data_IF_956644361296
#
_entry.id   IF_956644361296
#
_cell.length_a   1.000
_cell.length_b   1.000
_cell.length_c   1.000
_cell.angle_alpha   90.00
_cell.angle_beta   90.00
_cell.angle_gamma   90.00
#
_symmetry.space_group_name_H-M   'P 1'
#
loop_
_entity.id
_entity.type
_entity.pdbx_description
1 polymer ?
#
# COMPACT_ATOMS: atom_id res chain seq x y z
N UNK A 1 70.42 -10.64 48.70
CA UNK A 1 70.50 -10.79 47.63
C UNK A 1 69.47 -12.22 46.98
N UNK A 2 68.73 -12.08 46.16
CA UNK A 2 67.24 -12.52 45.63
C UNK A 2 66.84 -11.82 44.24
N UNK A 3 67.89 -11.74 43.33
CA UNK A 3 67.03 -11.37 42.03
C UNK A 3 66.07 -12.12 41.05
N UNK A 4 65.03 -10.92 41.63
CA UNK A 4 63.97 -12.02 40.39
C UNK A 4 64.31 -11.97 38.98
N UNK A 5 64.60 -13.51 38.81
CA UNK A 5 64.71 -13.46 37.02
C UNK A 5 63.61 -13.95 37.13
N UNK A 6 62.40 -13.33 36.29
CA UNK A 6 61.28 -13.33 36.05
C UNK A 6 61.90 -13.85 34.16
N UNK A 7 62.30 -15.27 34.38
CA UNK A 7 62.91 -15.62 32.84
C UNK A 7 62.29 -15.40 31.73
N UNK A 8 63.00 -14.81 31.02
CA UNK A 8 62.85 -14.06 29.82
C UNK A 8 61.83 -14.81 28.79
N UNK A 9 62.29 -16.22 29.03
CA UNK A 9 61.58 -17.22 28.57
C UNK A 9 60.19 -17.06 29.12
N UNK A 10 59.76 -16.93 30.17
CA UNK A 10 57.75 -16.94 30.53
C UNK A 10 57.22 -15.64 29.91
N UNK A 11 57.94 -14.31 29.81
CA UNK A 11 57.56 -13.27 28.93
C UNK A 11 57.35 -13.64 27.74
N UNK A 12 58.47 -14.28 26.90
CA UNK A 12 58.33 -14.46 25.62
C UNK A 12 57.22 -15.49 25.29
N UNK A 13 56.51 -16.45 26.28
CA UNK A 13 55.74 -17.81 26.03
C UNK A 13 54.15 -16.49 26.22
N UNK A 14 54.16 -15.74 26.96
CA UNK A 14 53.19 -14.90 27.58
C UNK A 14 52.62 -13.98 26.23
N UNK A 15 53.86 -13.25 25.40
CA UNK A 15 53.65 -12.50 24.60
C UNK A 15 52.92 -13.56 23.42
N UNK A 16 53.86 -14.54 22.94
CA UNK A 16 53.41 -15.62 21.90
C UNK A 16 52.08 -16.02 22.09
N UNK A 17 51.68 -16.03 23.46
CA UNK A 17 50.38 -16.74 23.78
C UNK A 17 48.95 -15.41 23.17
N UNK A 18 49.61 -14.23 23.58
CA UNK A 18 48.60 -13.11 23.55
C UNK A 18 48.39 -12.65 21.95
N UNK A 19 49.68 -13.06 21.32
CA UNK A 19 49.64 -12.93 20.13
C UNK A 19 48.84 -13.98 19.26
N UNK A 20 49.03 -15.42 19.24
CA UNK A 20 48.26 -16.76 18.78
C UNK A 20 47.05 -16.83 19.29
N UNK A 21 46.84 -15.78 20.55
CA UNK A 21 45.10 -15.86 20.50
C UNK A 21 44.46 -14.88 20.11
N UNK A 22 45.07 -13.67 19.94
CA UNK A 22 44.75 -12.46 18.74
C UNK A 22 44.24 -12.76 17.47
N UNK A 23 45.56 -13.45 16.75
CA UNK A 23 45.68 -14.54 15.66
C UNK A 23 44.59 -15.19 15.52
N UNK A 24 44.20 -16.23 16.61
CA UNK A 24 43.07 -16.60 16.66
C UNK A 24 41.51 -15.91 16.84
N UNK A 25 41.35 -14.80 17.34
CA UNK A 25 40.21 -14.42 17.24
C UNK A 25 39.94 -13.51 16.28
N UNK A 26 41.06 -12.78 16.06
CA UNK A 26 41.12 -12.35 13.94
C UNK A 26 41.01 -13.59 12.99
N UNK A 27 41.73 -14.09 12.93
CA UNK A 27 41.13 -15.46 12.41
C UNK A 27 39.84 -15.93 12.33
N UNK A 28 39.12 -16.18 13.68
CA UNK A 28 38.05 -16.24 13.88
C UNK A 28 36.64 -15.31 13.88
N UNK A 29 36.77 -14.42 13.57
CA UNK A 29 36.46 -13.17 13.73
C UNK A 29 36.46 -12.69 12.35
N UNK A 30 37.45 -12.36 11.53
CA UNK A 30 37.77 -11.84 9.95
C UNK A 30 37.81 -12.73 9.05
N UNK A 31 38.30 -13.96 9.51
CA UNK A 31 39.13 -14.82 8.89
C UNK A 31 38.39 -15.78 7.67
N UNK A 32 37.42 -16.66 8.16
CA UNK A 32 36.83 -17.73 7.89
C UNK A 32 35.25 -17.79 7.04
N UNK A 33 34.68 -17.25 7.79
CA UNK A 33 32.65 -17.24 7.67
C UNK A 33 32.09 -16.34 7.07
N UNK A 34 32.94 -15.27 7.21
CA UNK A 34 32.09 -13.95 6.58
C UNK A 34 32.11 -12.46 6.04
N UNK A 35 33.48 -12.86 5.13
CA UNK A 35 33.63 -12.20 4.00
C UNK A 35 32.16 -12.56 2.79
N UNK A 36 31.51 -11.35 3.00
CA UNK A 36 30.92 -11.28 1.88
C UNK A 36 31.49 -11.56 0.66
N UNK A 37 31.73 -11.87 -0.66
CA UNK A 37 32.19 -12.21 -1.27
C UNK A 37 31.53 -11.61 -3.22
N UNK A 38 31.07 -11.36 -3.62
CA UNK A 38 30.23 -11.59 -4.84
C UNK A 38 29.23 -10.47 -4.79
N UNK A 39 28.56 -10.47 -3.32
CA UNK A 39 27.62 -9.61 -3.11
C UNK A 39 28.03 -8.27 -2.29
N UNK A 40 29.67 -8.38 -1.58
CA UNK A 40 30.09 -6.86 -1.06
C UNK A 40 30.02 -5.41 -2.23
N UNK A 41 30.24 -5.66 -3.51
CA UNK A 41 29.91 -4.25 -4.36
C UNK A 41 28.40 -3.50 -4.20
N UNK A 42 27.56 -4.51 -4.69
CA UNK A 42 26.05 -4.46 -4.86
C UNK A 42 25.90 -3.67 -3.11
N UNK A 43 26.28 -4.61 -1.64
CA UNK A 43 25.83 -3.88 -0.59
C UNK A 43 26.30 -2.74 -0.78
N UNK A 44 27.62 -2.35 -0.72
CA UNK A 44 28.07 -1.16 -0.57
C UNK A 44 27.75 -0.38 -1.28
N UNK A 45 27.59 -0.42 -2.43
CA UNK A 45 26.64 0.50 -3.67
C UNK A 45 25.23 1.11 -2.67
N UNK A 46 24.99 -0.21 -2.06
CA UNK A 46 23.03 0.24 -1.67
C UNK A 46 23.41 1.12 -0.52
N UNK A 47 24.35 0.93 0.62
CA UNK A 47 24.76 1.52 1.77
C UNK A 47 24.92 3.04 1.52
N UNK A 48 25.72 2.92 0.51
CA UNK A 48 26.33 4.44 0.09
C UNK A 48 25.23 4.98 -0.48
N UNK A 49 24.36 4.71 -1.23
CA UNK A 49 23.18 5.22 -1.88
C UNK A 49 22.24 6.23 -0.14
N UNK A 50 22.29 5.15 0.42
CA UNK A 50 20.51 4.76 1.31
C UNK A 50 21.64 6.31 2.34
N UNK A 51 22.96 6.00 2.42
CA UNK A 51 23.85 6.87 3.33
C UNK A 51 23.42 8.70 2.84
N UNK A 52 22.95 9.02 1.58
CA UNK A 52 23.09 10.37 0.92
C UNK A 52 21.83 10.93 1.74
N UNK A 53 22.64 11.94 2.50
CA UNK A 53 21.35 13.01 3.33
C UNK A 53 20.76 14.02 2.40
N UNK A 54 19.35 13.89 2.39
CA UNK A 54 18.34 14.46 1.72
C UNK A 54 17.43 15.45 2.78
N UNK A 55 18.31 16.01 4.13
CA UNK A 55 17.34 16.59 4.97
C UNK A 55 16.00 16.44 5.49
N UNK A 56 15.95 15.00 5.30
CA UNK A 56 14.80 14.61 5.75
C UNK A 56 13.57 14.58 5.00
N UNK A 57 13.74 15.55 3.96
CA UNK A 57 12.91 16.10 2.90
C UNK A 57 12.83 14.96 1.44
N UNK A 58 13.63 14.39 1.44
CA UNK A 58 13.62 13.38 0.65
C UNK A 58 14.71 12.16 0.79
N UNK A 59 14.84 11.55 -0.37
CA UNK A 59 15.61 10.24 -0.79
C UNK A 59 16.66 10.03 -1.56
N UNK A 60 17.72 9.51 -1.65
CA UNK A 60 17.73 8.97 -3.07
C UNK A 60 18.09 7.07 -3.36
N UNK A 61 17.86 6.91 -4.26
CA UNK A 61 17.66 5.96 -4.98
C UNK A 61 18.53 5.31 -6.14
N UNK A 62 19.35 4.22 -6.17
CA UNK A 62 20.54 3.55 -6.96
C UNK A 62 20.32 3.76 -8.57
N UNK A 63 18.88 3.87 -8.72
CA UNK A 63 18.82 3.96 -10.14
C UNK A 63 18.74 5.72 -10.39
N UNK A 64 18.41 6.48 -9.45
CA UNK A 64 18.25 8.08 -9.40
C UNK A 64 19.06 9.01 -10.58
N UNK A 65 18.63 9.81 -10.51
CA UNK A 65 18.99 10.59 -11.95
C UNK A 65 20.77 11.06 -11.33
N UNK A 66 21.31 11.31 -12.41
CA UNK A 66 23.19 11.63 -11.73
C UNK A 66 22.92 13.01 -12.42
N UNK A 67 23.55 14.26 -11.89
CA UNK A 67 24.01 15.46 -12.23
C UNK A 67 25.96 14.72 -12.78
N UNK A 68 26.03 15.99 -13.71
CA UNK A 68 27.26 15.70 -14.04
C UNK A 68 28.47 16.15 -13.23
N UNK A 69 29.04 14.76 -13.03
CA UNK A 69 30.28 14.92 -11.17
C UNK A 69 30.31 13.25 -10.71
N UNK A 70 29.14 12.32 -11.34
CA UNK A 70 28.76 11.17 -10.87
C UNK A 70 27.79 11.28 -10.00
N UNK A 71 27.20 12.55 -9.04
CA UNK A 71 26.95 12.69 -7.59
C UNK A 71 25.15 12.21 -8.03
N UNK A 72 24.50 11.56 -7.67
CA UNK A 72 23.06 11.32 -7.40
C UNK A 72 22.45 12.14 -6.79
N UNK A 73 21.43 12.81 -7.21
CA UNK A 73 20.26 13.79 -6.53
C UNK A 73 19.36 12.94 -5.91
N UNK A 74 19.08 13.98 -4.80
CA UNK A 74 17.79 13.48 -4.09
C UNK A 74 16.71 13.68 -4.70
N UNK A 75 15.92 12.53 -4.72
CA UNK A 75 14.55 12.63 -4.84
C UNK A 75 13.20 13.52 -3.93
N UNK A 76 13.03 14.66 -3.54
CA UNK A 76 12.12 15.39 -2.89
C UNK A 76 10.88 15.41 -2.24
N UNK A 77 10.78 15.36 -1.84
CA UNK A 77 8.89 15.45 -1.15
C UNK A 77 8.57 16.45 -2.00
N UNK A 78 7.47 16.74 -1.60
CA UNK A 78 6.25 17.74 -2.92
C UNK A 78 6.74 18.83 -1.67
N UNK A 79 6.85 20.10 -2.54
CA UNK A 79 7.46 21.06 -2.33
C UNK A 79 8.84 21.70 -1.75
N UNK A 80 9.72 20.14 -1.68
CA UNK A 80 11.11 20.82 -1.16
C UNK A 80 11.83 20.62 -2.35
N UNK A 81 13.12 21.60 -2.80
CA UNK A 81 14.04 21.04 -4.04
C UNK A 81 15.51 21.95 -3.39
N UNK A 82 16.30 22.34 -4.16
CA UNK A 82 17.84 21.83 -3.80
C UNK A 82 18.35 20.84 -3.92
N UNK A 83 19.98 20.49 -3.76
CA UNK A 83 20.55 19.36 -3.98
C UNK A 83 20.66 18.50 -3.14
N UNK A 84 19.71 18.57 -1.72
CA UNK A 84 19.62 18.09 -0.63
C UNK A 84 18.01 17.80 -0.08
N UNK A 85 17.12 18.95 -0.82
CA UNK A 85 15.67 18.61 -0.79
C UNK A 85 15.61 19.56 0.36
N UNK A 86 16.64 20.37 0.92
CA UNK A 86 16.36 21.28 2.06
C UNK A 86 15.53 23.13 2.01
N UNK A 87 15.48 22.92 0.59
CA UNK A 87 14.61 24.42 0.26
C UNK A 87 13.46 24.13 0.30
N UNK A 88 12.72 25.23 0.90
CA UNK A 88 11.12 24.73 0.81
C UNK A 88 10.63 25.85 -0.46
N UNK A 89 9.72 25.04 -1.41
CA UNK A 89 9.09 26.07 -2.33
C UNK A 89 8.07 26.98 -2.11
N UNK A 90 7.73 28.45 -1.38
CA UNK A 90 7.01 29.10 -1.22
C UNK A 90 5.92 28.80 -2.18
N UNK A 91 4.57 29.29 -1.95
CA UNK A 91 3.16 29.27 -2.03
C UNK A 91 3.09 28.03 -2.61
N UNK A 92 3.76 26.65 -2.22
CA UNK A 92 3.75 25.46 -3.30
C UNK A 92 2.32 25.39 -2.54
N UNK A 93 1.57 24.31 -3.59
CA UNK A 93 0.44 23.84 -3.32
C UNK A 93 0.48 22.49 -3.03
N UNK A 94 -1.00 22.02 -1.41
CA UNK A 94 -0.84 20.74 -1.36
C UNK A 94 -1.48 19.99 -2.05
N UNK A 95 -0.36 18.63 -2.39
CA UNK A 95 -0.83 17.73 -3.01
C UNK A 95 -1.47 16.54 -2.37
N UNK A 96 -3.15 16.32 -2.19
CA UNK A 96 -3.64 15.36 -1.67
C UNK A 96 -4.05 14.51 -2.12
N UNK A 97 -3.93 14.58 -3.81
CA UNK A 97 -4.76 13.88 -4.82
C UNK A 97 -4.14 12.88 -4.74
N UNK A 98 -3.04 12.22 -5.28
CA UNK A 98 -2.87 10.61 -4.94
C UNK A 98 -2.83 9.78 -3.73
N UNK A 99 -3.07 8.70 -4.02
CA UNK A 99 -3.18 7.49 -2.71
C UNK A 99 -1.98 6.77 -2.21
N UNK A 100 -0.75 7.43 -2.79
CA UNK A 100 0.59 7.23 -2.82
C UNK A 100 0.82 7.01 -1.05
N UNK A 101 1.21 5.64 -0.34
CA UNK A 101 0.92 5.19 0.77
C UNK A 101 2.65 5.41 1.28
N UNK A 102 3.37 6.35 1.34
CA UNK A 102 4.46 6.64 1.41
C UNK A 102 4.77 7.29 2.97
N UNK A 103 3.98 7.27 3.86
CA UNK A 103 3.32 7.19 5.38
C UNK A 103 4.14 5.95 5.93
N UNK A 104 4.38 5.12 5.08
CA UNK A 104 5.02 3.42 5.56
C UNK A 104 6.44 3.74 5.13
N UNK A 105 6.84 4.64 4.66
CA UNK A 105 8.41 4.51 4.37
C UNK A 105 9.22 4.62 5.86
N UNK A 106 8.88 5.53 6.77
CA UNK A 106 9.73 5.95 7.66
C UNK A 106 10.15 4.50 8.67
N UNK A 107 8.96 3.68 8.58
CA UNK A 107 8.76 2.38 8.93
C UNK A 107 9.85 1.39 8.74
N UNK A 108 9.82 1.21 7.21
CA UNK A 108 11.16 0.73 6.51
C UNK A 108 12.74 1.17 6.34
N UNK A 109 12.51 2.32 6.81
CA UNK A 109 14.29 2.73 7.29
C UNK A 109 14.37 2.71 8.05
N UNK A 110 13.66 1.63 9.28
CA UNK A 110 13.54 1.70 10.51
C UNK A 110 13.98 0.24 10.26
N UNK A 111 13.70 -0.30 9.32
CA UNK A 111 13.80 -2.20 9.13
C UNK A 111 14.76 -2.81 8.08
N UNK A 112 15.96 -1.76 7.62
CA UNK A 112 16.66 -1.89 6.96
C UNK A 112 17.56 -3.68 6.70
N UNK A 113 17.62 -4.13 7.88
CA UNK A 113 18.22 -5.45 7.81
C UNK A 113 17.19 -7.17 7.42
N UNK A 114 16.40 -6.60 8.26
CA UNK A 114 14.98 -7.40 7.90
C UNK A 114 14.27 -7.63 6.35
N UNK A 115 14.66 -6.10 5.90
CA UNK A 115 13.89 -6.22 4.79
C UNK A 115 14.63 -6.17 3.56
N UNK A 116 16.04 -5.97 3.56
CA UNK A 116 16.74 -6.21 2.17
C UNK A 116 16.77 -7.40 1.27
N UNK A 117 17.13 -7.01 0.28
CA UNK A 117 17.38 -8.05 -0.81
C UNK A 117 18.80 -7.77 -1.50
N UNK A 118 19.73 -9.01 -1.69
CA UNK A 118 20.73 -9.08 -2.23
C UNK A 118 20.23 -10.15 -3.53
N UNK A 119 20.14 -9.46 -4.65
CA UNK A 119 19.22 -10.10 -5.90
C UNK A 119 20.90 -10.85 -7.03
N UNK A 120 20.72 -12.50 -7.10
CA UNK A 120 22.00 -12.47 -8.24
C UNK A 120 21.54 -12.79 -9.20
N UNK A 121 22.40 -12.05 -9.88
CA UNK A 121 22.04 -11.40 -11.81
C UNK A 121 21.36 -13.00 -12.21
N UNK A 122 21.37 -13.81 -11.99
CA UNK A 122 20.65 -15.16 -12.58
C UNK A 122 19.48 -16.14 -11.92
N UNK A 123 18.84 -15.06 -10.97
CA UNK A 123 17.93 -15.36 -9.89
C UNK A 123 16.32 -15.25 -11.07
N UNK A 124 15.62 -16.18 -10.95
CA UNK A 124 14.36 -16.45 -11.70
C UNK A 124 14.39 -16.28 -12.85
N UNK A 125 15.64 -16.43 -14.46
CA UNK A 125 15.49 -15.95 -15.23
C UNK A 125 14.42 -17.05 -16.26
N UNK A 126 14.19 -17.50 -16.09
CA UNK A 126 12.81 -18.77 -16.87
C UNK A 126 11.57 -18.11 -16.39
N UNK A 127 11.20 -18.19 -17.60
CA UNK A 127 9.48 -17.83 -17.71
C UNK A 127 8.55 -18.19 -16.27
N UNK A 128 8.90 -19.42 -15.75
CA UNK A 128 7.74 -20.35 -14.68
C UNK A 128 8.88 -20.89 -13.78
N UNK A 129 8.34 -20.76 -12.99
CA UNK A 129 8.91 -21.65 -11.89
C UNK A 129 8.76 -23.41 -11.77
N UNK A 130 9.29 -23.64 -11.07
CA UNK A 130 9.06 -25.33 -11.13
C UNK A 130 7.56 -25.89 -10.90
N UNK A 131 7.61 -26.70 -12.01
CA UNK A 131 5.96 -27.35 -12.40
C UNK A 131 5.18 -26.15 -13.38
N UNK A 132 5.71 -25.48 -13.81
CA UNK A 132 5.17 -24.65 -14.83
C UNK A 132 4.25 -23.31 -14.27
N UNK A 133 4.50 -22.90 -12.80
CA UNK A 133 3.59 -21.99 -12.54
C UNK A 133 4.41 -20.35 -12.38
N UNK A 134 3.83 -19.60 -13.09
CA UNK A 134 3.90 -18.28 -13.17
C UNK A 134 3.92 -17.68 -11.76
N UNK A 135 3.65 -18.20 -10.16
CA UNK A 135 3.65 -17.71 -9.40
C UNK A 135 4.56 -18.65 -8.37
N UNK A 136 4.81 -18.14 -7.26
CA UNK A 136 5.78 -18.25 -6.14
C UNK A 136 5.39 -18.64 -5.05
N UNK A 137 5.44 -20.75 -4.86
CA UNK A 137 4.61 -20.80 -3.94
C UNK A 137 4.97 -20.84 -2.28
N UNK A 138 5.81 -20.28 -2.19
CA UNK A 138 6.66 -19.65 -0.96
C UNK A 138 5.84 -18.49 -0.61
N UNK A 139 5.98 -17.60 -1.76
CA UNK A 139 5.10 -16.25 -1.30
C UNK A 139 4.06 -16.69 -1.30
N UNK A 140 2.77 -17.74 -2.06
CA UNK A 140 1.52 -17.76 -1.62
C UNK A 140 1.53 -18.96 -0.14
N UNK A 141 2.75 -19.07 0.15
CA UNK A 141 2.30 -19.73 2.09
C UNK A 141 2.69 -18.52 3.06
N UNK A 142 3.75 -17.52 2.68
CA UNK A 142 3.81 -16.49 3.30
C UNK A 142 2.43 -15.40 3.51
N UNK A 143 2.07 -15.33 2.41
CA UNK A 143 0.73 -14.79 2.19
C UNK A 143 -0.67 -15.14 2.98
N UNK A 144 -0.74 -16.47 3.45
CA UNK A 144 -1.76 -17.03 4.38
C UNK A 144 -1.31 -17.00 5.48
N UNK A 145 0.22 -16.88 5.87
CA UNK A 145 0.74 -16.83 6.95
C UNK A 145 -0.03 -15.02 7.84
N UNK A 146 0.72 -14.32 6.84
CA UNK A 146 -0.19 -13.27 7.15
C UNK A 146 -1.33 -12.84 7.35
N UNK A 147 -2.32 -12.90 6.50
CA UNK A 147 -4.05 -13.24 7.46
C UNK A 147 -3.94 -14.19 8.05
N UNK A 148 -3.47 -14.95 8.70
CA UNK A 148 -3.59 -16.20 9.49
C UNK A 148 -3.37 -14.39 10.84
N UNK A 149 -2.66 -14.22 10.15
CA UNK A 149 -1.72 -13.48 11.91
C UNK A 149 -2.21 -12.41 12.17
N UNK A 150 -3.36 -11.52 10.97
CA UNK A 150 -3.51 -10.33 11.45
C UNK A 150 -5.65 -10.92 11.79
N UNK A 151 -5.98 -12.18 11.16
CA UNK A 151 -7.49 -12.49 11.15
C UNK A 151 -8.15 -11.98 10.33
N UNK A 152 -7.90 -11.46 9.25
CA UNK A 152 -8.61 -10.34 8.17
C UNK A 152 -9.76 -11.17 6.85
N UNK A 153 -8.86 -12.32 6.91
CA UNK A 153 -9.40 -13.38 5.87
C UNK A 153 -9.01 -14.67 5.63
N UNK A 154 -10.17 -15.43 5.43
CA UNK A 154 -10.24 -16.60 5.66
C UNK A 154 -9.23 -17.75 4.21
N UNK A 155 -8.21 -18.03 4.19
CA UNK A 155 -7.33 -18.49 3.21
C UNK A 155 -6.66 -20.27 3.34
N UNK A 156 -7.56 -20.95 4.47
CA UNK A 156 -7.42 -22.19 4.47
C UNK A 156 -8.65 -22.94 2.83
N UNK A 157 -8.04 -23.61 2.32
CA UNK A 157 -8.56 -24.29 1.82
C UNK A 157 -9.02 -23.27 0.27
N UNK A 158 -8.19 -22.74 0.01
CA UNK A 158 -8.50 -21.38 -0.84
C UNK A 158 -6.95 -21.81 -2.18
N UNK A 159 -7.50 -21.09 -2.89
CA UNK A 159 -6.34 -20.71 -4.26
C UNK A 159 -5.75 -19.34 -4.30
N UNK A 160 -4.82 -19.25 -4.32
CA UNK A 160 -3.84 -17.62 -4.46
C UNK A 160 -3.05 -17.84 -6.08
N UNK A 161 -3.69 -16.28 -6.44
CA UNK A 161 -2.99 -15.99 -7.16
C UNK A 161 -2.32 -14.67 -7.49
N UNK A 162 -1.25 -14.49 -8.37
CA UNK A 162 -0.60 -12.69 -8.03
C UNK A 162 -0.55 -12.04 -8.96
N UNK A 163 -0.96 -10.81 -8.92
CA UNK A 163 -1.13 -9.58 -10.21
C UNK A 163 -0.25 -8.94 -9.74
N UNK A 164 0.17 -7.76 -11.20
CA UNK A 164 0.74 -6.71 -11.90
C UNK A 164 -0.27 -6.06 -10.59
N UNK A 165 -0.19 -5.61 -9.27
CA UNK A 165 -1.25 -4.66 -8.14
C UNK A 165 -2.20 -5.54 -8.27
N UNK A 166 -3.16 -5.06 -7.13
CA UNK A 166 -4.78 -5.24 -7.61
C UNK A 166 -5.33 -4.50 -8.64
N UNK A 167 -4.89 -4.02 -9.45
CA UNK A 167 -5.19 -3.54 -10.55
C UNK A 167 -5.65 -4.56 -11.33
N UNK A 168 -4.26 -5.46 -11.77
CA UNK A 168 -5.05 -6.63 -12.72
C UNK A 168 -5.53 -7.74 -12.24
N UNK A 169 -5.37 -7.64 -11.19
CA UNK A 169 -6.60 -8.75 -10.52
C UNK A 169 -7.39 -9.19 -10.25
N UNK A 170 -7.96 -7.38 -10.13
CA UNK A 170 -9.69 -7.33 -10.51
C UNK A 170 -9.93 -7.27 -11.90
N UNK A 171 -9.11 -6.80 -12.92
CA UNK A 171 -9.20 -7.33 -14.76
C UNK A 171 -9.30 -8.77 -14.35
N UNK A 172 -8.72 -9.78 -14.25
CA UNK A 172 -8.96 -10.96 -14.25
C UNK A 172 -9.61 -11.56 -13.79
N UNK A 173 -10.15 -11.10 -12.42
CA UNK A 173 -11.33 -11.65 -11.51
C UNK A 173 -12.77 -11.12 -12.58
N UNK A 174 -13.30 -9.93 -13.01
CA UNK A 174 -14.11 -9.39 -13.60
C UNK A 174 -14.23 -10.26 -14.56
N UNK A 175 -13.18 -10.50 -15.37
CA UNK A 175 -13.37 -11.50 -16.72
C UNK A 175 -13.55 -12.95 -16.13
N UNK A 176 -12.80 -13.25 -15.29
CA UNK A 176 -13.24 -14.84 -15.02
C UNK A 176 -14.49 -15.02 -14.14
N UNK A 177 -15.15 -13.99 -13.81
CA UNK A 177 -16.56 -13.88 -13.22
C UNK A 177 -17.64 -13.92 -14.60
N UNK A 178 -17.36 -13.00 -15.42
CA UNK A 178 -18.31 -13.39 -16.47
C UNK A 178 -18.52 -14.60 -17.10
N UNK A 179 -20.21 -14.88 -17.69
CA UNK A 179 -20.32 -16.01 -18.00
C UNK A 179 -19.74 -16.34 -19.14
N UNK A 180 -19.79 -17.72 -19.72
CA UNK A 180 -19.22 -18.23 -21.17
C UNK A 180 -20.73 -18.73 -21.82
N UNK A 181 -20.86 -18.55 -22.97
CA UNK A 181 -22.07 -18.45 -24.43
C UNK A 181 -23.01 -18.52 -23.56
N UNK A 182 -23.08 -16.89 -22.98
CA UNK A 182 -24.23 -16.28 -22.83
C UNK A 182 -24.38 -14.92 -24.19
N UNK A 183 -25.84 -14.61 -24.75
CA UNK A 183 -26.44 -13.56 -25.43
C UNK A 183 -25.62 -12.59 -24.79
N UNK A 184 -26.14 -12.12 -24.00
CA UNK A 184 -25.51 -10.66 -23.25
C UNK A 184 -24.06 -11.17 -21.94
N UNK A 185 -23.50 -9.93 -22.39
CA UNK A 185 -22.22 -9.10 -21.46
C UNK A 185 -22.99 -9.31 -20.07
N UNK A 186 -22.16 -9.58 -19.10
CA UNK A 186 -22.20 -9.61 -17.44
C UNK A 186 -22.15 -7.85 -17.29
N UNK A 187 -22.98 -7.82 -15.87
CA UNK A 187 -23.63 -6.24 -15.76
C UNK A 187 -22.73 -6.06 -14.67
N UNK A 188 -21.77 -5.43 -14.72
CA UNK A 188 -20.52 -4.89 -13.84
C UNK A 188 -21.32 -3.97 -13.03
N UNK A 189 -21.09 -3.70 -11.70
CA UNK A 189 -21.85 -2.62 -10.88
C UNK A 189 -20.98 -2.29 -9.38
N UNK A 190 -21.11 -1.31 -9.20
CA UNK A 190 -20.29 -1.01 -8.30
C UNK A 190 -21.31 0.81 -6.73
N UNK A 191 -21.17 -0.01 -5.95
CA UNK A 191 -22.31 1.49 -4.67
C UNK A 191 -21.26 2.58 -4.84
N UNK A 192 -22.23 3.63 -5.08
CA UNK A 192 -21.41 4.84 -4.77
C UNK A 192 -21.52 5.33 -3.41
N UNK A 193 -20.14 6.28 -3.40
CA UNK A 193 -19.15 6.59 -3.68
C UNK A 193 -18.53 4.87 -3.94
N UNK A 194 -17.83 5.23 -5.19
CA UNK A 194 -17.09 3.76 -5.26
C UNK A 194 -15.80 4.30 -6.14
N UNK A 195 -14.59 3.60 -5.81
CA UNK A 195 -13.12 3.62 -6.79
C UNK A 195 -13.42 3.46 -8.26
N UNK A 196 -13.14 4.91 -8.35
CA UNK A 196 -12.98 4.92 -10.18
C UNK A 196 -12.41 4.34 -10.99
N UNK A 197 -11.30 3.79 -10.59
CA UNK A 197 -10.59 2.90 -11.94
C UNK A 197 -11.49 1.93 -11.50
N UNK A 198 -12.19 0.61 -10.69
CA UNK A 198 -13.51 0.02 -11.04
C UNK A 198 -14.33 0.46 -12.54
N UNK A 199 -14.43 1.50 -12.78
CA UNK A 199 -15.43 2.34 -14.05
C UNK A 199 -14.68 1.82 -15.24
N UNK A 200 -13.62 2.63 -14.45
CA UNK A 200 -12.33 3.24 -15.45
C UNK A 200 -12.00 1.99 -16.45
N UNK A 201 -11.79 1.01 -15.54
CA UNK A 201 -11.16 -0.63 -16.05
C UNK A 201 -12.06 -1.16 -16.83
N UNK A 202 -13.31 -1.36 -16.49
CA UNK A 202 -14.31 -2.07 -16.63
C UNK A 202 -15.06 -1.50 -18.08
N UNK A 203 -14.79 -0.23 -17.95
CA UNK A 203 -15.14 0.33 -19.83
C UNK A 203 -13.93 0.35 -20.77
N UNK A 204 -13.04 0.33 -20.32
CA UNK A 204 -11.84 0.42 -21.24
C UNK A 204 -11.44 -1.29 -21.71
N UNK A 205 -11.38 -2.03 -20.92
CA UNK A 205 -11.63 -3.73 -21.27
C UNK A 205 -13.16 -4.30 -21.63
N UNK A 206 -13.84 -3.21 -21.65
CA UNK A 206 -15.32 -3.93 -21.91
C UNK A 206 -15.12 -4.94 -23.09
N UNK A 207 -16.65 -5.99 -23.23
CA UNK A 207 -16.54 -6.59 -24.23
C UNK A 207 -17.61 -7.39 -24.38
N UNK A 208 -17.74 -8.17 -25.20
CA UNK A 208 -18.93 -9.20 -25.02
C UNK A 208 -18.92 -10.16 -23.82
N UNK A 209 -18.11 -10.20 -23.04
CA UNK A 209 -18.12 -10.84 -22.02
C UNK A 209 -18.83 -9.86 -20.74
N UNK A 210 -18.73 -8.64 -20.74
CA UNK A 210 -19.39 -8.31 -19.86
C UNK A 210 -18.65 -6.32 -19.90
N UNK A 211 -19.62 -5.60 -19.58
CA UNK A 211 -19.72 -4.29 -19.53
C UNK A 211 -20.38 -3.62 -18.38
N UNK A 212 -19.63 -2.22 -17.88
CA UNK A 212 -19.97 -1.38 -16.74
C UNK A 212 -21.46 -0.56 -16.65
N UNK A 213 -22.62 -0.92 -15.72
CA UNK A 213 -23.64 -0.79 -15.51
C UNK A 213 -23.95 0.34 -14.45
N UNK A 214 -23.39 0.99 -13.89
CA UNK A 214 -22.82 2.13 -12.60
C UNK A 214 -23.83 1.39 -11.75
N UNK A 215 -24.47 2.08 -11.06
CA UNK A 215 -24.52 2.39 -9.33
C UNK A 215 -25.81 1.10 -9.51
N UNK A 216 -24.96 -0.03 -8.34
CA UNK A 216 -25.52 -1.15 -7.41
C UNK A 216 -26.95 -0.80 -6.92
N UNK A 217 -26.95 0.34 -5.80
CA UNK A 217 -28.64 0.74 -5.65
C UNK A 217 -29.35 0.95 -6.36
N UNK A 218 -29.05 1.73 -7.52
CA UNK A 218 -30.02 2.05 -9.09
C UNK A 218 -30.55 0.69 -9.47
N UNK A 219 -29.55 -0.39 -9.47
CA UNK A 219 -30.02 -1.71 -10.06
C UNK A 219 -30.87 -2.71 -9.45
N UNK A 220 -31.18 -2.41 -8.08
CA UNK A 220 -31.21 -3.15 -7.47
C UNK A 220 -32.76 -3.14 -7.01
N UNK A 221 -33.26 -1.71 -7.67
CA UNK A 221 -34.56 -1.38 -7.94
C UNK A 221 -35.21 -2.04 -9.20
N UNK A 222 -34.84 -2.74 -9.96
CA UNK A 222 -35.11 -3.41 -11.58
C UNK A 222 -36.01 -4.58 -11.20
N UNK A 223 -36.99 -4.72 -11.97
CA UNK A 223 -37.64 -5.76 -11.94
C UNK A 223 -36.79 -7.12 -12.81
N UNK A 224 -36.16 -6.92 -13.43
CA UNK A 224 -35.05 -7.32 -14.49
C UNK A 224 -33.72 -8.07 -13.93
N UNK A 225 -33.16 -7.56 -12.51
CA UNK A 225 -32.04 -7.76 -11.78
C UNK A 225 -32.15 -9.21 -11.49
N UNK A 226 -32.69 -9.98 -11.07
CA UNK A 226 -32.89 -11.43 -10.83
C UNK A 226 -32.80 -12.44 -11.78
N UNK A 227 -32.85 -11.92 -12.34
CA UNK A 227 -32.91 -13.12 -14.19
C UNK A 227 -31.60 -12.12 -14.87
N UNK A 228 -30.91 -11.22 -14.09
CA UNK A 228 -29.79 -10.81 -14.84
C UNK A 228 -28.18 -10.99 -14.59
N UNK A 229 -27.22 -11.27 -15.13
CA UNK A 229 -25.70 -11.85 -14.95
C UNK A 229 -25.19 -10.74 -14.03
N UNK A 230 -24.97 -10.59 -12.97
CA UNK A 230 -24.65 -9.45 -12.42
C UNK A 230 -23.20 -9.90 -11.85
N UNK A 231 -22.15 -8.96 -11.72
CA UNK A 231 -20.62 -8.79 -11.01
C UNK A 231 -20.43 -7.69 -10.64
N UNK A 232 -20.51 -7.87 -9.05
CA UNK A 232 -20.58 -6.84 -7.57
C UNK A 232 -19.30 -6.72 -7.09
N UNK A 233 -18.33 -5.25 -7.65
CA UNK A 233 -17.55 -5.03 -7.23
C UNK A 233 -17.30 -4.13 -6.04
N UNK A 234 -17.48 -4.83 -4.46
CA UNK A 234 -17.34 -4.59 -3.41
C UNK A 234 -16.05 -3.92 -2.90
N UNK A 235 -15.85 -2.49 -2.49
CA UNK A 235 -14.64 -2.37 -1.94
C UNK A 235 -14.94 -2.30 -0.70
N UNK A 236 -14.19 -2.96 0.42
CA UNK A 236 -14.22 -2.68 2.06
C UNK A 236 -13.23 -2.84 2.60
N UNK A 237 -12.79 -1.82 3.36
CA UNK A 237 -12.96 -0.32 3.19
C UNK A 237 -13.30 0.00 2.40
N UNK A 238 -14.28 0.85 1.89
CA UNK A 238 -14.65 1.26 0.85
C UNK A 238 -13.53 2.69 0.58
N UNK A 239 -13.65 3.09 -1.00
CA UNK A 239 -12.83 4.13 -1.13
C UNK A 239 -13.62 5.29 -2.26
N UNK A 240 -14.32 6.64 -1.76
CA UNK A 240 -12.95 6.86 -0.57
C UNK A 240 -13.16 7.31 1.22
N UNK A 241 -14.99 7.02 1.33
CA UNK A 241 -14.99 7.13 2.58
C UNK A 241 -14.32 6.32 3.99
N UNK A 242 -13.93 5.31 3.51
CA UNK A 242 -13.29 4.04 4.47
C UNK A 242 -14.64 3.15 4.92
N UNK A 243 -15.93 3.41 4.89
CA UNK A 243 -16.76 2.31 5.29
C UNK A 243 -16.54 0.72 4.59
N UNK A 244 -16.79 0.00 5.84
CA UNK A 244 -17.14 -1.54 5.75
C UNK A 244 -18.27 -1.63 5.03
N UNK A 245 -18.13 -2.01 3.65
CA UNK A 245 -19.38 -2.08 2.53
C UNK A 245 -19.33 -4.18 2.69
N UNK A 246 -21.03 -4.04 2.20
CA UNK A 246 -21.24 -5.54 1.89
C UNK A 246 -21.56 -5.40 0.50
N UNK A 247 -21.48 -6.85 0.18
CA UNK A 247 -22.85 -6.85 -1.51
C UNK A 247 -24.36 -6.62 -0.91
N UNK A 248 -25.02 -6.07 -2.14
CA UNK A 248 -26.06 -5.47 -1.94
C UNK A 248 -26.87 -6.59 -3.06
N UNK A 249 -26.04 -7.06 -3.95
CA UNK A 249 -27.11 -8.21 -4.81
C UNK A 249 -26.89 -9.72 -4.14
N UNK A 250 -27.90 -10.71 -4.31
CA UNK A 250 -27.94 -11.85 -3.76
C UNK A 250 -28.70 -13.20 -4.87
N UNK A 251 -28.35 -14.27 -4.76
CA UNK A 251 -28.35 -14.56 -5.96
C UNK A 251 -27.63 -15.67 -6.98
N UNK A 252 -28.55 -16.72 -7.61
CA UNK A 252 -27.46 -17.80 -8.74
C UNK A 252 -26.75 -17.07 -9.51
N UNK A 253 -27.34 -16.18 -10.66
CA UNK A 253 -26.63 -15.09 -11.12
C UNK A 253 -26.12 -13.84 -10.79
N UNK A 254 -25.79 -14.24 -9.60
CA UNK A 254 -24.75 -12.75 -8.79
C UNK A 254 -23.27 -13.48 -8.73
N UNK A 255 -22.79 -12.42 -9.01
CA UNK A 255 -21.23 -12.66 -8.74
C UNK A 255 -20.18 -11.57 -7.75
N UNK A 256 -19.42 -11.49 -6.57
CA UNK A 256 -18.95 -10.83 -5.90
C UNK A 256 -17.16 -10.61 -6.49
N UNK A 257 -16.90 -9.60 -6.74
CA UNK A 257 -15.39 -9.50 -5.71
C UNK A 257 -15.13 -8.57 -4.99
N UNK A 258 -14.19 -8.86 -4.01
CA UNK A 258 -14.57 -8.06 -2.59
C UNK A 258 -13.11 -7.62 -2.58
N UNK A 259 -12.88 -6.55 -2.66
CA UNK A 259 -11.67 -5.48 -3.16
C UNK A 259 -11.14 -5.07 -1.34
N UNK A 260 -10.36 -5.74 -0.97
CA UNK A 260 -9.62 -5.79 0.31
C UNK A 260 -8.69 -4.87 0.74
N UNK A 261 -8.12 -3.89 -0.04
CA UNK A 261 -6.91 -3.18 -0.30
C UNK A 261 -6.76 -2.82 1.03
N UNK A 262 -7.81 -1.93 1.44
CA UNK A 262 -7.82 -1.10 2.68
C UNK A 262 -8.04 -2.04 3.97
N UNK A 263 -8.59 -3.52 3.91
CA UNK A 263 -8.98 -4.51 4.77
C UNK A 263 -7.96 -4.61 5.90
N UNK A 264 -6.85 -4.15 6.59
CA UNK A 264 -6.07 -4.12 6.85
C UNK A 264 -6.16 -3.14 8.80
N UNK A 265 -5.14 -3.35 9.59
CA UNK A 265 -5.40 -2.52 11.00
C UNK A 265 -4.41 -1.17 10.84
N UNK A 266 -4.38 -1.27 9.79
CA UNK A 266 -3.76 0.40 9.45
C UNK A 266 -5.13 0.95 9.60
N UNK A 267 -6.19 1.05 8.96
CA UNK A 267 -7.19 1.58 7.91
C UNK A 267 -8.43 1.58 8.78
N UNK A 268 -8.87 0.52 9.28
CA UNK A 268 -9.99 -0.24 9.82
C UNK A 268 -9.82 -0.85 11.00
N UNK A 269 -10.23 -1.14 12.08
CA UNK A 269 -10.56 -2.45 12.81
C UNK A 269 -10.89 -3.41 11.99
N UNK A 270 -10.81 -4.28 12.48
CA UNK A 270 -11.16 -5.94 11.75
C UNK A 270 -12.19 -6.55 12.81
N UNK A 271 -13.71 -6.37 12.67
CA UNK A 271 -14.47 -7.18 13.15
C UNK A 271 -14.33 -8.33 13.12
N UNK A 272 -14.32 -8.76 11.73
CA UNK A 272 -14.40 -10.68 11.41
C UNK A 272 -13.31 -10.95 10.64
N UNK A 273 -12.89 -12.34 10.17
CA UNK A 273 -12.44 -12.27 8.93
C UNK A 273 -13.43 -12.70 7.49
N UNK A 274 -12.77 -12.04 6.93
CA UNK A 274 -13.18 -11.91 5.16
C UNK A 274 -13.48 -13.32 4.57
N UNK A 275 -14.65 -14.20 4.18
CA UNK A 275 -15.21 -15.47 3.52
C UNK A 275 -15.31 -15.19 2.41
N UNK A 276 -15.24 -14.52 1.38
CA UNK A 276 -16.06 -14.17 0.32
C UNK A 276 -15.46 -15.14 -1.04
N UNK A 277 -16.38 -15.26 -2.11
CA UNK A 277 -15.86 -16.47 -3.12
C UNK A 277 -14.35 -15.66 -3.70
N UNK A 278 -14.00 -14.35 -4.43
CA UNK A 278 -13.46 -13.64 -4.50
C UNK A 278 -12.49 -12.49 -3.72
N UNK A 279 -11.85 -12.55 -3.30
CA UNK A 279 -11.20 -11.57 -1.93
C UNK A 279 -9.82 -11.00 -2.87
N UNK A 280 -9.57 -9.62 -2.88
CA UNK A 280 -8.37 -9.06 -3.42
C UNK A 280 -7.92 -8.27 -2.43
N UNK A 281 -6.56 -8.34 -2.92
CA UNK A 281 -5.80 -7.23 -1.79
C UNK A 281 -4.73 -6.56 -2.78
N UNK A 282 -3.61 -6.19 -1.88
CA UNK A 282 -2.63 -5.29 -2.35
C UNK A 282 -1.34 -5.32 -1.23
N UNK A 283 0.02 -5.45 -1.75
CA UNK A 283 1.36 -5.07 -1.11
C UNK A 283 1.05 -3.41 -0.76
N UNK A 284 0.74 -3.12 -1.79
CA UNK A 284 0.30 -1.62 -1.92
C UNK A 284 0.15 -0.95 -0.39
N UNK A 285 -0.89 -1.34 -0.17
CA UNK A 285 -1.97 -0.65 0.88
C UNK A 285 -1.34 -1.15 2.60
N UNK A 286 -0.87 -2.23 2.53
CA UNK A 286 -0.14 -3.12 3.68
C UNK A 286 0.89 -2.55 4.02
N UNK A 287 2.06 -2.41 2.71
CA UNK A 287 3.37 -2.08 3.21
C UNK A 287 3.67 -0.82 2.64
N UNK A 288 3.00 -0.03 1.84
CA UNK A 288 3.79 0.93 1.17
C UNK A 288 4.23 1.01 -0.54
N UNK A 289 4.63 -0.34 -0.41
CA UNK A 289 5.17 -0.84 -1.50
C UNK A 289 4.34 -0.56 -3.36
N UNK A 290 4.00 0.45 -3.05
CA UNK A 290 3.12 1.09 -4.22
C UNK A 290 3.92 0.42 -5.53
N UNK A 291 4.75 0.72 -5.66
CA UNK A 291 5.77 0.65 -7.21
C UNK A 291 6.19 -0.77 -7.18
N UNK A 292 6.35 -1.36 -6.36
CA UNK A 292 6.52 -3.09 -6.48
C UNK A 292 5.49 -3.86 -7.51
N UNK A 293 4.17 -3.27 -7.91
CA UNK A 293 2.95 -4.02 -8.17
C UNK A 293 2.76 -5.18 -7.98
N UNK A 294 2.92 -5.48 -7.01
CA UNK A 294 2.14 -6.30 -6.30
C UNK A 294 0.93 -6.74 -5.38
N UNK A 295 -0.54 -7.32 -6.14
CA UNK A 295 -1.92 -7.73 -5.76
C UNK A 295 -1.79 -9.10 -5.88
N UNK A 296 -2.95 -9.60 -4.47
CA UNK A 296 -3.50 -11.15 -4.93
C UNK A 296 -4.81 -11.14 -4.88
N UNK A 297 -5.18 -12.22 -5.25
CA UNK A 297 -6.64 -12.86 -5.12
C UNK A 297 -6.73 -13.86 -4.46
N UNK A 298 -7.16 -14.43 -3.03
CA UNK A 298 -7.86 -15.31 -2.45
C UNK A 298 -9.41 -15.76 -3.57
N UNK A 299 -9.24 -17.03 -3.73
CA UNK A 299 -10.04 -17.99 -4.65
C UNK A 299 -11.11 -19.19 -3.76
N UNK A 300 -12.12 -18.78 -3.59
CA UNK A 300 -12.43 -20.47 -3.53
C UNK A 300 -12.98 -20.79 -4.53
N UNK A 301 -13.54 -20.86 -5.79
CA UNK A 301 -14.05 -22.03 -6.77
C UNK A 301 -12.78 -21.92 -7.40
N UNK A 302 -12.32 -23.34 -8.01
CA UNK A 302 -11.28 -24.04 -8.61
C UNK A 302 -11.60 -23.35 -9.99
N UNK A 303 -12.81 -23.38 -10.87
CA UNK A 303 -12.94 -22.52 -12.27
C UNK A 303 -12.78 -21.33 -12.41
N UNK A 304 -12.77 -20.59 -11.45
CA UNK A 304 -12.63 -19.38 -11.86
C UNK A 304 -11.27 -18.89 -11.05
N UNK A 305 -10.20 -19.63 -10.52
CA UNK A 305 -9.13 -19.87 -10.37
C UNK A 305 -7.99 -19.94 -11.88
N UNK A 306 -8.81 -21.02 -12.57
CA UNK A 306 -7.89 -21.28 -13.70
C UNK A 306 -8.44 -20.32 -14.56
N UNK A 307 -9.60 -19.83 -14.90
CA UNK A 307 -9.72 -18.44 -15.90
C UNK A 307 -9.02 -17.73 -15.27
N UNK A 308 -9.00 -16.76 -13.95
CA UNK A 308 -8.37 -16.23 -13.68
C UNK A 308 -6.23 -16.29 -14.25
N UNK A 309 -5.93 -17.87 -14.40
CA UNK A 309 -4.80 -18.43 -14.68
C UNK A 309 -4.64 -18.11 -16.15
N UNK A 310 -5.73 -17.86 -17.62
CA UNK A 310 -5.77 -17.83 -17.96
C UNK A 310 -5.40 -16.20 -18.75
N UNK A 311 -6.12 -15.78 -18.27
CA UNK A 311 -6.06 -14.37 -18.35
C UNK A 311 -4.95 -13.91 -17.64
N UNK A 312 -4.34 -14.56 -17.00
CA UNK A 312 -2.98 -13.72 -16.53
C UNK A 312 -1.69 -14.30 -17.08
N UNK A 313 -1.77 -15.40 -18.07
CA UNK A 313 -0.85 -15.84 -18.89
C UNK A 313 -1.09 -14.78 -20.04
N UNK A 314 -2.70 -14.83 -20.80
CA UNK A 314 -2.87 -14.09 -22.00
C UNK A 314 -2.03 -12.32 -21.66
N UNK A 315 -2.26 -12.05 -20.36
CA UNK A 315 -1.94 -11.20 -20.44
C UNK A 315 -0.77 -10.31 -19.68
N UNK A 316 0.07 -11.00 -19.49
CA UNK A 316 1.63 -10.44 -19.14
C UNK A 316 2.64 -11.69 -18.55
N UNK A 317 2.06 -13.17 -19.04
CA UNK A 317 2.92 -14.41 -19.01
C UNK A 317 2.94 -14.55 -17.37
N UNK A 318 2.47 -13.96 -16.17
CA UNK A 318 2.45 -13.99 -15.17
C UNK A 318 2.78 -12.39 -14.55
N UNK A 319 3.85 -12.76 -13.50
CA UNK A 319 3.88 -11.63 -12.84
C UNK A 319 5.95 -11.80 -12.55
N UNK A 320 5.97 -10.45 -12.53
CA UNK A 320 7.48 -10.50 -12.12
C UNK A 320 8.39 -11.15 -11.44
N UNK A 321 9.31 -11.76 -11.64
CA UNK A 321 9.74 -12.82 -10.31
C UNK A 321 10.55 -11.81 -9.18
N UNK A 322 11.03 -10.79 -9.21
CA UNK A 322 11.51 -10.00 -8.82
C UNK A 322 10.70 -9.13 -7.70
N UNK A 323 9.33 -8.79 -8.18
CA UNK A 323 8.45 -8.41 -7.44
C UNK A 323 7.94 -9.41 -6.12
N UNK A 324 7.66 -10.47 -6.91
CA UNK A 324 7.11 -12.05 -6.21
C UNK A 324 8.39 -12.02 -4.87
N UNK A 325 10.02 -11.78 -4.86
CA UNK A 325 10.85 -11.95 -4.29
C UNK A 325 10.80 -10.91 -3.20
N UNK A 326 10.71 -9.54 -3.82
CA UNK A 326 10.88 -8.34 -2.57
C UNK A 326 9.36 -8.65 -1.94
N UNK A 327 8.06 -8.83 -2.61
CA UNK A 327 7.01 -9.21 -1.77
C UNK A 327 7.10 -10.45 -0.84
N UNK A 328 8.00 -11.10 -1.35
CA UNK A 328 8.26 -12.64 0.23
C UNK A 328 8.87 -11.79 1.13
N UNK A 329 9.99 -11.24 0.66
CA UNK A 329 11.51 -10.66 2.03
C UNK A 329 10.11 -9.30 2.68
N UNK A 330 9.52 -8.70 2.34
CA UNK A 330 8.80 -7.99 2.95
C UNK A 330 7.85 -8.17 3.90
N UNK A 331 7.00 -9.05 3.46
CA UNK A 331 6.15 -10.29 4.40
C UNK A 331 6.43 -11.05 4.85
N UNK A 332 7.97 -12.00 5.12
CA UNK A 332 8.61 -12.20 6.19
C UNK A 332 8.80 -11.06 7.58
N UNK A 333 9.32 -10.19 6.33
CA UNK A 333 9.54 -8.90 7.81
C UNK A 333 8.58 -8.47 8.43
N UNK A 334 7.48 -8.41 7.66
CA UNK A 334 6.04 -8.06 8.55
C UNK A 334 5.58 -8.90 9.39
N UNK A 335 6.00 -10.47 9.38
CA UNK A 335 5.87 -11.70 10.36
C UNK A 335 6.67 -11.77 11.39
N UNK A 336 7.57 -10.71 11.18
CA UNK A 336 9.02 -11.49 11.98
C UNK A 336 8.57 -10.24 13.18
N UNK A 337 8.35 -9.08 12.92
CA UNK A 337 7.80 -7.67 13.50
C UNK A 337 6.52 -7.92 14.44
N UNK A 338 5.81 -8.98 14.02
CA UNK A 338 4.33 -8.99 14.65
C UNK A 338 3.35 -8.07 14.17
N UNK A 339 3.24 -7.75 15.22
CA UNK A 339 2.21 -6.25 15.09
C UNK A 339 3.35 -5.23 15.06
N UNK A 340 4.30 -4.67 14.91
CA UNK A 340 4.63 -3.46 14.97
C UNK A 340 4.92 -2.51 13.65
N UNK A 341 4.54 -3.23 12.54
CA UNK A 341 3.95 -2.35 11.27
C UNK A 341 2.65 -2.15 11.23
N UNK A 342 1.97 -2.31 11.88
CA UNK A 342 0.28 -2.07 11.95
C UNK A 342 0.24 -1.66 13.29
N UNK A 343 0.83 -1.36 13.85
CA UNK A 343 0.88 -0.27 15.60
C UNK A 343 1.60 0.74 14.58
N UNK A 344 2.95 0.57 14.08
CA UNK A 344 3.28 2.33 13.49
C UNK A 344 2.04 2.96 12.68
N UNK A 345 1.48 2.08 11.24
CA UNK A 345 0.55 2.18 11.01
C UNK A 345 -0.25 2.89 11.18
N UNK A 346 -1.31 2.48 12.69
CA UNK A 346 -2.59 2.53 12.93
C UNK A 346 -2.13 3.96 13.89
N UNK A 347 -1.18 4.17 14.59
CA UNK A 347 -0.94 5.24 15.57
C UNK A 347 -0.82 6.82 14.30
N UNK A 348 -0.11 6.43 13.37
CA UNK A 348 0.25 7.71 12.37
C UNK A 348 -0.94 8.25 11.83
N UNK A 349 -1.76 7.28 11.50
CA UNK A 349 -2.96 7.16 10.32
C UNK A 349 -3.87 8.22 11.72
N UNK A 350 -3.91 7.11 13.18
CA UNK A 350 -5.05 7.89 14.05
C UNK A 350 -4.54 9.67 14.01
N UNK A 351 -3.30 9.65 14.23
CA UNK A 351 -2.77 11.31 14.76
C UNK A 351 -2.87 12.10 13.40
N UNK A 352 -3.13 11.47 12.35
CA UNK A 352 -3.05 12.59 11.30
C UNK A 352 -4.98 13.17 10.92
N UNK A 353 -5.33 11.31 11.08
CA UNK A 353 -6.89 11.63 10.89
C UNK A 353 -7.26 12.61 12.60
N UNK A 354 -6.72 12.78 13.37
CA UNK A 354 -7.09 13.54 14.73
C UNK A 354 -7.11 14.81 14.52
N UNK A 355 -5.58 15.19 14.15
CA UNK A 355 -4.97 16.36 13.45
C UNK A 355 -6.10 17.30 12.28
N UNK A 356 -6.54 16.37 10.96
CA UNK A 356 -7.35 17.43 10.22
C UNK A 356 -8.97 17.50 10.99
N UNK A 357 -9.84 16.26 11.84
CA UNK A 357 -11.18 16.49 12.26
C UNK A 357 -10.76 17.91 13.13
N UNK A 358 -9.99 17.85 14.31
CA UNK A 358 -9.43 19.32 14.88
C UNK A 358 -9.42 20.87 13.86
N UNK A 359 -8.93 20.55 12.75
CA UNK A 359 -8.79 21.60 12.05
C UNK A 359 -10.04 21.80 11.25
N UNK A 360 -10.49 21.09 10.78
CA UNK A 360 -11.96 21.03 10.03
C UNK A 360 -13.22 21.37 10.93
N UNK A 361 -13.36 20.84 11.82
CA UNK A 361 -14.20 21.50 13.06
C UNK A 361 -14.02 23.10 13.57
N UNK A 362 -12.93 23.60 12.84
CA UNK A 362 -12.99 25.01 13.12
C UNK A 362 -14.22 26.33 12.67
N UNK A 363 -14.54 25.85 11.58
CA UNK A 363 -15.52 26.25 11.14
C UNK A 363 -16.69 25.24 10.64
N UNK A 364 -18.20 25.39 10.36
CA UNK A 364 -18.95 25.31 9.75
C UNK A 364 -18.97 24.71 8.06
N UNK A 365 -17.71 25.49 7.96
CA UNK A 365 -17.42 25.75 5.74
C UNK A 365 -17.68 23.71 5.72
N UNK A 366 -17.08 23.21 5.98
CA UNK A 366 -16.74 21.71 5.83
C UNK A 366 -16.93 20.35 6.56
N UNK A 367 -17.62 19.25 6.04
CA UNK A 367 -17.41 18.25 7.40
C UNK A 367 -17.04 17.27 6.58
N UNK A 368 -16.42 16.01 7.55
CA UNK A 368 -15.75 14.80 7.36
C UNK A 368 -16.74 13.59 7.26
N UNK A 369 -16.53 12.53 6.40
CA UNK A 369 -17.43 11.15 7.23
C UNK A 369 -17.28 10.98 8.32
N UNK A 370 -18.27 9.84 8.92
CA UNK A 370 -18.82 9.24 9.90
C UNK A 370 -17.56 8.55 10.23
N UNK A 371 -16.92 8.63 11.32
CA UNK A 371 -16.02 8.08 12.31
C UNK A 371 -16.49 7.29 13.47
N UNK A 372 -17.29 6.12 12.98
CA UNK A 372 -17.75 5.29 14.31
C UNK A 372 -16.58 4.43 15.00
N UNK A 373 -16.64 4.26 15.99
CA UNK A 373 -15.60 2.73 16.82
C UNK A 373 -16.20 1.64 16.43
N UNK A 374 -15.43 0.62 16.46
CA UNK A 374 -15.58 -0.52 16.17
C UNK A 374 -14.53 -1.58 17.00
N UNK A 375 -15.05 -2.67 17.50
CA UNK A 375 -14.56 -3.65 18.26
C UNK A 375 -13.86 -4.13 16.98
N UNK A 376 -12.46 -4.62 17.52
CA UNK A 376 -11.31 -5.35 16.25
C UNK A 376 -10.67 -6.35 17.19
N UNK A 377 -10.33 -7.16 16.14
CA UNK A 377 -10.56 -8.58 16.63
C UNK A 377 -8.91 -8.76 16.56
N UNK A 378 -8.01 -8.36 16.10
CA UNK A 378 -6.79 -8.25 15.76
C UNK A 378 -5.92 -7.35 17.18
N UNK A 379 -7.19 -6.39 18.31
CA UNK A 379 -6.24 -5.65 19.26
C UNK A 379 -6.91 -5.84 20.38
N UNK A 380 -7.87 -7.21 20.15
CA UNK A 380 -8.94 -7.00 21.07
C UNK A 380 -9.51 -6.22 21.94
N UNK A 381 -9.76 -5.41 21.09
CA UNK A 381 -10.23 -3.78 21.83
C UNK A 381 -11.31 -3.19 20.76
N UNK A 382 -11.98 -1.96 21.48
CA UNK A 382 -12.90 -1.11 20.42
C UNK A 382 -11.53 -0.25 19.99
N UNK A 383 -11.72 -0.02 19.26
CA UNK A 383 -10.47 1.27 17.65
C UNK A 383 -11.62 2.16 16.95
N UNK A 384 -11.32 3.08 17.15
CA UNK A 384 -11.49 4.35 16.01
C UNK A 384 -11.38 3.85 14.32
N UNK A 385 -11.94 3.96 13.56
CA UNK A 385 -11.71 3.86 12.39
C UNK A 385 -10.34 5.35 12.22
N UNK A 386 -9.51 4.72 11.29
CA UNK A 386 -7.98 5.59 10.91
C UNK A 386 -7.76 5.76 9.59
N UNK A 387 -8.58 5.99 8.53
CA UNK A 387 -9.34 5.92 7.19
C UNK A 387 -7.70 6.80 6.62
N UNK A 388 -7.78 5.40 5.47
CA UNK A 388 -6.64 6.03 4.06
C UNK A 388 -7.13 7.79 3.55
N UNK A 389 -8.10 8.01 3.57
CA UNK A 389 -8.72 9.26 3.03
C UNK A 389 -9.51 9.85 3.88
N UNK A 390 -9.75 11.19 3.33
CA UNK A 390 -10.74 12.19 3.75
C UNK A 390 -11.91 12.22 2.77
N UNK A 391 -13.14 11.71 3.24
CA UNK A 391 -14.00 12.43 2.22
C UNK A 391 -14.67 13.57 2.74
N UNK A 392 -13.70 15.00 2.45
CA UNK A 392 -14.41 16.13 2.51
C UNK A 392 -15.61 16.21 1.83
N UNK A 393 -16.88 17.31 2.47
CA UNK A 393 -17.65 17.91 1.76
C UNK A 393 -18.02 19.07 1.99
N UNK A 394 -18.48 20.12 0.67
CA UNK A 394 -18.39 21.12 1.15
C UNK A 394 -20.00 21.64 1.51
N UNK A 395 -20.52 22.28 2.55
CA UNK A 395 -21.44 22.66 3.29
C UNK A 395 -22.20 23.99 2.75
N UNK A 396 -21.43 24.73 2.12
CA UNK A 396 -22.41 26.23 2.12
C UNK A 396 -22.84 26.12 0.56
N UNK A 397 -23.84 26.53 0.04
CA UNK A 397 -24.32 27.11 -1.16
C UNK A 397 -23.45 27.36 -2.44
N UNK A 398 -22.77 28.49 -1.74
CA UNK A 398 -21.77 29.31 -2.85
C UNK A 398 -20.75 27.89 -3.25
N UNK A 399 -19.97 26.75 -2.34
CA UNK A 399 -19.13 26.43 -2.56
C UNK A 399 -19.82 24.72 -3.02
N UNK A 400 -20.46 25.14 -4.02
CA UNK A 400 -20.73 23.60 -5.00
C UNK A 400 -19.88 22.77 -5.56
N UNK A 401 -18.75 23.66 -6.46
CA UNK A 401 -17.93 23.22 -7.11
C UNK A 401 -16.61 23.22 -5.37
N UNK A 402 -16.59 22.22 -4.96
CA UNK A 402 -15.59 22.14 -4.13
C UNK A 402 -14.32 21.56 -4.30
N UNK A 403 -14.12 21.12 -5.49
CA UNK A 403 -12.94 21.28 -5.90
C UNK A 403 -12.02 22.43 -6.47
N UNK A 404 -12.93 22.99 -7.04
CA UNK A 404 -12.43 24.42 -7.18
C UNK A 404 -11.95 25.26 -6.33
N UNK A 405 -13.19 25.36 -4.98
CA UNK A 405 -12.35 26.01 -3.64
C UNK A 405 -11.24 26.01 -2.92
N UNK A 406 -10.92 24.39 -3.37
CA UNK A 406 -9.72 24.03 -2.58
C UNK A 406 -8.47 24.40 -3.35
N UNK A 407 -8.45 23.92 -4.87
CA UNK A 407 -7.85 24.52 -5.81
C UNK A 407 -7.34 25.82 -5.58
N UNK A 408 -8.23 27.12 -5.75
CA UNK A 408 -8.57 28.40 -5.06
C UNK A 408 -7.56 28.61 -3.62
N UNK A 409 -7.32 27.62 -3.31
CA UNK A 409 -6.58 27.56 -1.61
C UNK A 409 -5.26 27.10 -1.81
N UNK A 410 -4.73 26.43 -3.51
CA UNK A 410 -3.54 25.72 -3.51
C UNK A 410 -4.33 24.31 -2.60
N UNK A 411 -5.02 23.20 -2.31
CA UNK A 411 -4.84 22.53 -2.16
C UNK A 411 -5.12 21.43 -3.54
N UNK A 412 -4.85 20.42 -3.82
CA UNK A 412 -5.42 19.22 -5.03
C UNK A 412 -5.67 18.18 -4.33
N UNK A 413 -6.84 17.80 -4.10
CA UNK A 413 -7.45 16.79 -4.33
C UNK A 413 -8.20 15.78 -5.17
N UNK A 414 -9.03 15.15 -4.86
CA UNK A 414 -9.54 13.74 -5.64
C UNK A 414 -11.14 14.64 -6.06
N UNK A 415 -11.28 14.80 -7.37
CA UNK A 415 -13.11 15.26 -7.43
C UNK A 415 -13.95 14.50 -7.11
N UNK A 416 -15.05 14.76 -6.42
CA UNK A 416 -15.79 13.83 -5.78
C UNK A 416 -16.87 12.79 -7.51
N UNK A 417 -17.04 13.53 -7.96
CA UNK A 417 -18.01 13.22 -9.03
C UNK A 417 -17.12 12.21 -9.82
N UNK A 418 -15.95 11.91 -10.05
CA UNK A 418 -14.92 10.82 -10.43
C UNK A 418 -15.52 9.51 -9.62
N UNK A 419 -15.78 9.39 -8.48
CA UNK A 419 -16.38 8.52 -7.26
C UNK A 419 -18.09 8.47 -7.38
N UNK A 420 -18.93 9.14 -8.55
CA UNK A 420 -20.02 8.81 -8.59
C UNK A 420 -20.78 9.59 -7.86
N UNK A 421 -20.08 10.37 -6.75
CA UNK A 421 -20.86 12.01 -6.02
C UNK A 421 -20.91 12.65 -6.45
N UNK A 422 -21.63 13.95 -5.72
CA UNK A 422 -21.81 14.90 -6.14
C UNK A 422 -20.28 16.34 -5.88
N UNK A 423 -20.34 16.92 -6.72
CA UNK A 423 -19.19 18.23 -7.26
C UNK A 423 -19.08 18.10 -5.92
N UNK A 424 -20.00 18.63 -4.76
CA UNK A 424 -19.59 19.11 -3.62
C UNK A 424 -18.90 18.14 -2.17
N UNK A 425 -17.98 17.24 -2.74
CA UNK A 425 -17.17 16.25 -2.31
C UNK A 425 -16.41 16.53 -2.86
N UNK A 426 -15.23 16.39 -2.23
CA UNK A 426 -13.21 15.95 -2.66
C UNK A 426 -12.54 15.19 -1.45
N UNK A 427 -11.75 13.65 -2.50
CA UNK A 427 -11.23 13.05 -1.46
C UNK A 427 -9.77 13.56 -1.25
N UNK A 428 -9.72 13.78 -0.14
CA UNK A 428 -8.18 14.14 0.05
C UNK A 428 -7.23 12.83 0.71
N UNK A 429 -5.63 12.30 0.59
CA UNK A 429 -4.91 11.66 0.94
C UNK A 429 -4.54 11.85 2.44
N UNK A 430 -4.81 11.02 2.88
CA UNK A 430 -3.96 11.06 4.38
C UNK A 430 -2.68 9.99 4.27
N UNK A 431 -2.34 9.48 2.90
CA UNK A 431 -1.64 7.98 3.31
C UNK A 431 -0.35 8.96 2.33
N UNK A 432 0.08 10.16 2.49
CA UNK A 432 1.62 10.47 1.64
C UNK A 432 2.17 10.91 2.89
N UNK A 433 3.46 11.30 2.38
CA UNK A 433 4.71 12.03 3.59
C UNK A 433 4.28 12.84 4.45
N UNK A 434 4.94 13.05 5.53
CA UNK A 434 4.59 13.72 6.58
C UNK A 434 4.48 15.24 6.05
N UNK A 435 5.58 15.62 5.31
CA UNK A 435 5.39 16.04 4.72
C UNK A 435 3.94 16.94 4.08
N UNK A 436 4.17 15.84 2.80
CA UNK A 436 2.45 16.43 2.66
C UNK A 436 1.20 16.42 3.11
N UNK A 437 1.21 15.94 4.41
CA UNK A 437 0.25 15.74 5.46
C UNK A 437 0.14 17.18 6.20
N UNK A 438 1.47 17.57 7.05
CA UNK A 438 1.37 18.88 7.63
C UNK A 438 1.14 20.38 6.12
N UNK A 439 1.68 20.39 5.05
CA UNK A 439 1.39 21.01 4.13
C UNK A 439 -0.55 21.23 3.85
N UNK A 440 -1.01 20.28 4.21
CA UNK A 440 -2.51 19.74 3.91
C UNK A 440 -3.29 20.57 4.94
N UNK A 441 -2.78 20.27 6.30
CA UNK A 441 -3.01 21.09 7.21
C UNK A 441 -2.96 22.42 7.81
N UNK A 442 -1.77 22.90 7.02
CA UNK A 442 -1.58 24.08 7.10
C UNK A 442 -2.29 25.23 6.11
N UNK A 443 -2.58 24.61 4.68
CA UNK A 443 -3.70 25.27 3.95
C UNK A 443 -4.79 25.04 4.07
N UNK A 444 -5.52 24.06 4.72
CA UNK A 444 -6.64 24.01 5.09
C UNK A 444 -6.99 24.82 6.08
N UNK A 445 -6.39 25.29 7.56
CA UNK A 445 -6.39 25.79 8.43
C UNK A 445 -6.43 27.46 7.40
N UNK A 446 -5.52 27.63 6.95
CA UNK A 446 -5.48 29.06 6.38
C UNK A 446 -6.82 29.35 5.68
N UNK A 447 -7.24 28.22 5.17
CA UNK A 447 -8.60 28.29 4.42
C UNK A 447 -9.82 28.53 5.48
N UNK A 448 -9.86 27.89 5.99
CA UNK A 448 -10.72 27.68 7.11
C UNK A 448 -10.73 29.25 8.39
N UNK A 449 -9.51 29.70 8.38
CA UNK A 449 -9.18 30.58 9.42
C UNK A 449 -9.65 31.93 8.65
N UNK A 450 -9.11 32.29 7.24
CA UNK A 450 -9.08 33.79 7.00
C UNK A 450 -10.00 33.93 5.72
N UNK A 451 -10.64 32.79 4.90
CA UNK A 451 -12.20 32.62 4.31
C UNK A 451 -13.47 33.02 5.10
N UNK A 452 -13.40 32.92 6.10
CA UNK A 452 -14.73 33.71 7.22
C UNK A 452 -14.50 34.92 7.60
N UNK A 453 -13.14 35.32 7.37
CA UNK A 453 -13.24 36.99 7.87
C UNK A 453 -13.66 37.98 7.01
N UNK A 454 -13.72 37.46 5.78
CA UNK A 454 -13.91 38.60 4.68
C UNK A 454 -15.62 39.00 4.38
N UNK A 455 -16.41 38.34 5.63
CA UNK A 455 -18.05 38.83 5.73
C UNK A 455 -18.18 39.62 7.15
N UNK A 456 -17.07 39.55 7.90
CA UNK A 456 -17.49 40.57 8.90
C UNK A 456 -16.75 41.79 8.95
N UNK A 457 -16.69 42.64 7.66
CA UNK A 457 -16.14 43.99 7.79
C UNK A 457 -17.24 44.92 6.75
#
# INVERSE_FOLDING_TARGET
MMKSIVSSKYLACLVGSIILNLLFIINIYVGGQWKLSWSLGAAIEAETVAAIYCSGHGRAYLDGLVVVGNKLVCDCNTCFTGPDCSQFIPHCTANADGGDPLFLEPFWMQHLASSALVVAGWHQMSYTYGGKSFFSKELAKVVRKVHASVGNAVTQNRFIIFGAGSTQVLSAAVFALSPENTSSPAKVVTSVPYYPVDKQQTQYFSSQKFKYEGDAYRWNNRSDCSSTNMIEIVTSPNNPDGQLKKAIFHGPNVKTIYDHAYYWPHFTPIPAPSDEDVMVFTLSKLTGHAGTRLGWAVIKDETVFNRMMIHMRMNSMGVSKDAQLRAFKLLNAVLEEGTGIFDFAYQTMKSRWERLVQTVSLSNRFSLQENNPQYCTFYNKVQQLSPAYAWLKCEREEDKDCYAVLEAANIIGRQGNLFGAEDGYVRLSLVRTQDDFDILIERLHKLITEGDGDKTM
#
